data_IF_461908274664
#
_entry.id   IF_461908274664
#
_cell.length_a   1.000
_cell.length_b   1.000
_cell.length_c   1.000
_cell.angle_alpha   90.00
_cell.angle_beta   90.00
_cell.angle_gamma   90.00
#
_symmetry.space_group_name_H-M   'P 1'
#
loop_
_entity.id
_entity.type
_entity.pdbx_description
1 polymer ?
#
# COMPACT_ATOMS: atom_id res chain seq x y z
N UNK A 1 -15.52 22.07 -14.05
CA UNK A 1 -16.55 21.21 -13.27
C UNK A 1 -16.53 20.07 -12.93
N UNK A 2 -15.08 19.05 -12.48
CA UNK A 2 -15.27 17.62 -13.18
C UNK A 2 -15.06 16.84 -12.27
N UNK A 3 -14.77 17.58 -10.65
CA UNK A 3 -14.59 16.73 -9.67
C UNK A 3 -15.45 15.80 -8.92
N UNK A 4 -16.55 15.23 -9.49
CA UNK A 4 -17.69 14.59 -8.71
C UNK A 4 -17.89 13.16 -9.63
N UNK A 5 -17.36 12.74 -10.72
CA UNK A 5 -17.34 11.47 -11.21
C UNK A 5 -16.65 10.29 -10.59
N UNK A 6 -15.53 11.11 -10.87
CA UNK A 6 -14.12 9.74 -10.18
C UNK A 6 -14.35 9.31 -8.77
N UNK A 7 -14.91 9.85 -7.57
CA UNK A 7 -15.19 10.38 -6.61
C UNK A 7 -16.14 8.75 -6.26
N UNK A 8 -17.26 9.34 -7.08
CA UNK A 8 -18.62 8.82 -7.21
C UNK A 8 -18.42 7.21 -7.67
N UNK A 9 -17.56 6.94 -9.11
CA UNK A 9 -17.09 5.76 -9.55
C UNK A 9 -16.23 5.26 -8.23
N UNK A 10 -15.75 5.60 -7.31
CA UNK A 10 -14.49 5.19 -6.54
C UNK A 10 -15.56 4.40 -5.22
N UNK A 11 -16.06 4.97 -4.79
CA UNK A 11 -17.28 5.08 -4.09
C UNK A 11 -18.51 3.63 -4.64
N UNK A 12 -18.86 3.97 -5.66
CA UNK A 12 -19.92 3.06 -6.05
C UNK A 12 -19.67 1.60 -6.58
N UNK A 13 -18.33 1.64 -6.58
CA UNK A 13 -17.43 0.33 -7.33
C UNK A 13 -17.93 -0.91 -6.62
N UNK A 14 -18.55 -1.73 -7.22
CA UNK A 14 -19.03 -3.02 -6.92
C UNK A 14 -17.46 -4.29 -6.28
N UNK A 15 -16.35 -3.45 -6.36
CA UNK A 15 -15.10 -4.75 -6.49
C UNK A 15 -14.58 -3.68 -5.04
N UNK A 16 -13.92 -4.01 -3.83
CA UNK A 16 -13.59 -3.45 -2.74
C UNK A 16 -11.96 -2.95 -4.02
N UNK A 17 -12.19 -1.81 -3.34
CA UNK A 17 -10.92 -0.38 -3.58
C UNK A 17 -9.89 0.39 -2.68
N UNK A 18 -9.34 0.31 -2.78
CA UNK A 18 -7.79 1.43 -1.58
C UNK A 18 -6.98 2.02 -2.24
N UNK A 19 -6.65 3.74 -2.11
CA UNK A 19 -6.06 4.20 -2.70
C UNK A 19 -4.26 4.10 -1.78
N UNK A 20 -3.46 3.71 -1.96
CA UNK A 20 -1.91 3.72 -1.30
C UNK A 20 -0.92 5.08 -1.70
N UNK A 21 -0.06 5.85 -0.90
CA UNK A 21 0.62 6.61 -1.10
C UNK A 21 2.06 5.65 -1.08
N UNK A 22 2.49 5.20 -2.18
CA UNK A 22 4.16 5.14 -2.49
C UNK A 22 5.34 6.44 -2.60
N UNK A 23 5.34 7.28 -2.28
CA UNK A 23 5.89 8.44 -1.98
C UNK A 23 7.10 8.24 -1.71
N UNK A 24 7.01 7.91 -0.04
CA UNK A 24 7.95 7.46 0.34
C UNK A 24 8.84 5.90 0.44
N UNK A 25 8.44 5.27 -0.13
CA UNK A 25 8.46 3.85 -0.63
C UNK A 25 9.74 4.55 -2.02
N UNK A 26 9.54 5.09 -2.84
CA UNK A 26 10.31 5.81 -3.48
C UNK A 26 11.34 6.43 -3.31
N UNK A 27 11.14 7.60 -2.25
CA UNK A 27 12.32 8.28 -1.68
C UNK A 27 13.58 7.34 -1.49
N UNK A 28 13.01 6.39 -0.84
CA UNK A 28 13.91 5.50 0.14
C UNK A 28 14.42 4.61 -1.16
N UNK A 29 14.05 4.12 -2.25
CA UNK A 29 14.64 3.91 -3.47
C UNK A 29 15.83 4.37 -4.24
N UNK A 30 15.22 5.66 -4.11
CA UNK A 30 15.71 6.94 -4.53
C UNK A 30 17.36 7.31 -3.42
N UNK A 31 17.31 7.34 -2.58
CA UNK A 31 18.35 7.27 -1.82
C UNK A 31 19.01 5.89 -1.80
N UNK A 32 18.94 5.09 -1.90
CA UNK A 32 19.58 3.91 -2.08
C UNK A 32 20.38 3.76 -3.05
N UNK A 33 19.66 3.88 -4.48
CA UNK A 33 20.31 4.43 -5.73
C UNK A 33 21.33 5.51 -5.86
N UNK A 34 20.97 6.52 -5.10
CA UNK A 34 22.14 8.00 -4.63
C UNK A 34 23.20 7.16 -3.96
N UNK A 35 23.26 6.04 -3.23
CA UNK A 35 24.18 5.42 -2.39
C UNK A 35 25.13 4.26 -2.77
N UNK A 36 24.74 4.22 -4.40
CA UNK A 36 25.01 3.21 -5.26
C UNK A 36 24.40 1.61 -5.30
N UNK A 37 23.07 1.79 -4.85
CA UNK A 37 22.06 0.50 -4.97
C UNK A 37 22.10 0.62 -6.32
N UNK A 38 22.65 -0.48 -7.39
CA UNK A 38 22.52 -0.55 -8.79
C UNK A 38 21.14 -1.96 -9.19
N UNK A 39 21.56 -2.74 -7.89
CA UNK A 39 20.36 -3.89 -8.31
C UNK A 39 19.00 -3.70 -6.92
N UNK A 40 18.10 -3.02 -6.85
CA UNK A 40 16.95 -2.77 -5.88
C UNK A 40 16.81 -4.27 -5.69
N UNK A 41 16.65 -5.35 -6.52
CA UNK A 41 15.78 -6.66 -6.60
C UNK A 41 16.50 -7.32 -5.66
N UNK A 42 18.16 -7.54 -6.00
CA UNK A 42 19.10 -8.37 -5.21
C UNK A 42 19.04 -7.45 -3.83
N UNK A 43 19.22 -6.07 -3.57
CA UNK A 43 19.15 -5.55 -2.46
C UNK A 43 18.06 -5.84 -1.09
N UNK A 44 17.09 -6.14 -1.94
CA UNK A 44 15.64 -5.95 -0.94
C UNK A 44 15.44 -7.66 -0.83
N UNK A 45 15.97 -9.02 -1.74
CA UNK A 45 16.40 -9.86 -1.65
C UNK A 45 17.46 -10.68 -0.26
N UNK A 46 18.22 -9.52 -0.21
CA UNK A 46 19.21 -9.99 0.79
C UNK A 46 18.67 -9.40 2.12
N UNK A 47 18.15 -8.89 2.13
CA UNK A 47 17.62 -8.33 3.60
C UNK A 47 16.19 -7.99 3.61
N UNK A 48 15.16 -9.26 4.17
CA UNK A 48 13.87 -8.49 4.09
C UNK A 48 13.42 -7.80 5.00
N UNK A 49 14.04 -7.43 5.95
CA UNK A 49 14.01 -6.16 7.02
C UNK A 49 13.68 -5.15 6.17
N UNK A 50 14.84 -4.89 5.24
CA UNK A 50 13.74 -3.73 4.17
C UNK A 50 12.68 -3.55 3.71
N UNK A 51 12.26 -4.63 3.06
CA UNK A 51 11.13 -4.82 2.55
C UNK A 51 9.99 -4.84 3.45
N UNK A 52 10.23 -4.87 4.41
CA UNK A 52 9.16 -4.82 5.95
C UNK A 52 8.81 -3.31 6.20
N UNK A 53 10.04 -3.15 6.24
CA UNK A 53 10.32 -1.40 6.35
C UNK A 53 9.66 -0.50 5.14
N UNK A 54 9.82 -1.05 4.11
CA UNK A 54 9.21 -0.08 2.90
C UNK A 54 8.23 -0.14 2.95
N UNK A 55 7.36 -2.00 3.25
CA UNK A 55 5.76 -1.63 3.42
C UNK A 55 5.18 -1.16 4.46
N UNK A 56 6.23 -0.67 5.71
CA UNK A 56 5.84 0.02 6.98
C UNK A 56 5.73 1.13 6.46
N UNK A 57 6.20 2.08 5.54
CA UNK A 57 5.84 3.15 4.71
C UNK A 57 5.14 3.44 3.79
N UNK A 58 4.02 2.36 2.86
CA UNK A 58 3.08 2.27 2.35
C UNK A 58 1.66 3.06 3.12
N UNK A 59 1.44 4.04 2.78
CA UNK A 59 -0.21 4.64 3.45
C UNK A 59 -1.18 4.38 2.77
N UNK A 60 -2.03 3.90 3.70
CA UNK A 60 -3.61 3.91 2.62
C UNK A 60 -4.22 5.58 3.01
N UNK A 61 -4.16 5.87 1.91
CA UNK A 61 -5.01 6.83 1.89
C UNK A 61 -6.29 7.05 1.87
N UNK A 62 -7.11 6.21 0.96
CA UNK A 62 -8.82 5.76 0.90
C UNK A 62 -8.66 5.04 0.70
N UNK A 63 -10.05 4.33 1.18
CA UNK A 63 -10.79 2.95 0.64
C UNK A 63 -12.42 3.35 0.65
N UNK A 64 -12.70 2.90 -0.03
CA UNK A 64 -14.32 2.45 -0.59
C UNK A 64 -14.61 1.82 0.52
N UNK A 65 -16.50 2.33 0.30
CA UNK A 65 -17.56 1.65 1.51
C UNK A 65 -17.41 0.35 1.01
N UNK A 66 -16.93 -0.55 -0.33
CA UNK A 66 -16.78 -2.18 -0.90
C UNK A 66 -16.03 -2.50 0.36
N UNK A 67 -14.87 -1.88 0.32
CA UNK A 67 -13.64 -2.44 1.19
C UNK A 67 -13.49 -2.51 2.45
N UNK A 68 -14.36 -1.24 3.29
CA UNK A 68 -15.22 -1.52 4.28
C UNK A 68 -16.52 -2.70 5.04
N UNK A 69 -17.05 -2.52 3.79
CA UNK A 69 -18.16 -3.86 3.91
C UNK A 69 -17.48 -5.33 4.13
N UNK A 70 -16.58 -5.79 3.23
CA UNK A 70 -15.92 -6.61 3.41
C UNK A 70 -15.16 -7.33 4.59
N UNK A 71 -14.31 -5.93 5.17
CA UNK A 71 -13.57 -6.06 5.97
C UNK A 71 -14.44 -6.17 7.10
N UNK A 72 -15.49 -6.04 7.19
CA UNK A 72 -16.18 -5.39 8.79
C UNK A 72 -15.74 -4.23 9.35
N UNK A 73 -15.08 -3.48 8.12
CA UNK A 73 -14.67 -2.46 9.31
C UNK A 73 -15.24 -0.95 9.29
N UNK A 74 -15.59 -0.37 10.63
CA UNK A 74 -16.58 0.54 10.31
C UNK A 74 -15.71 1.89 9.83
N UNK A 75 -14.38 1.80 9.62
CA UNK A 75 -13.60 2.85 9.27
C UNK A 75 -12.43 2.47 8.46
N UNK A 76 -11.58 3.32 7.82
CA UNK A 76 -9.94 3.39 7.52
C UNK A 76 -9.44 2.76 8.47
N UNK A 77 -9.16 3.82 9.76
CA UNK A 77 -8.12 3.40 11.05
C UNK A 77 -8.04 1.89 11.36
N UNK A 78 -9.70 1.35 11.41
CA UNK A 78 -10.03 -0.08 11.99
C UNK A 78 -9.41 -1.20 10.50
N UNK A 79 -9.86 -0.64 9.39
CA UNK A 79 -9.40 -1.28 8.61
C UNK A 79 -7.51 -1.48 8.62
N UNK A 80 -6.92 -0.69 8.74
CA UNK A 80 -5.50 -0.47 8.57
C UNK A 80 -4.80 -1.20 9.54
N UNK A 81 -5.19 -1.02 11.09
CA UNK A 81 -5.12 -1.41 12.33
C UNK A 81 -5.44 -3.05 12.14
N UNK A 82 -6.23 -3.73 11.00
CA UNK A 82 -6.12 -5.11 10.99
C UNK A 82 -5.23 -5.82 9.90
N UNK A 83 -5.35 -4.64 8.96
CA UNK A 83 -4.46 -5.05 7.40
C UNK A 83 -3.20 -5.15 7.41
N UNK A 84 -2.84 -4.12 8.21
CA UNK A 84 -0.97 -3.69 9.31
C UNK A 84 -0.57 -5.23 9.78
N UNK A 85 -1.21 -5.94 9.92
CA UNK A 85 -0.97 -7.18 10.29
C UNK A 85 -1.01 -8.07 8.97
N UNK A 86 -2.04 -8.10 8.12
CA UNK A 86 -2.30 -8.74 7.30
C UNK A 86 -1.36 -8.88 5.82
N UNK A 87 -1.64 -7.37 5.31
CA UNK A 87 -0.45 -7.07 4.31
C UNK A 87 0.96 -7.16 4.16
N UNK A 88 1.48 -6.72 5.38
CA UNK A 88 2.83 -6.59 5.79
C UNK A 88 3.40 -8.05 5.61
N UNK A 89 2.52 -9.22 5.62
CA UNK A 89 2.46 -10.68 5.47
C UNK A 89 2.37 -10.57 4.29
N UNK A 90 1.18 -10.98 3.74
CA UNK A 90 0.81 -11.23 2.61
C UNK A 90 1.47 -10.73 1.05
N UNK A 91 2.20 -9.58 1.52
CA UNK A 91 2.67 -8.73 -0.12
C UNK A 91 3.82 -9.33 -0.07
N UNK A 92 4.47 -10.73 0.63
CA UNK A 92 5.64 -11.50 0.33
C UNK A 92 5.34 -12.12 -0.43
N UNK A 93 4.10 -13.14 -0.57
CA UNK A 93 3.37 -14.10 -1.43
C UNK A 93 3.35 -14.07 -2.72
N UNK A 94 2.72 -12.88 -3.03
CA UNK A 94 2.44 -12.72 -4.18
C UNK A 94 3.51 -12.37 -5.66
N UNK A 95 4.67 -11.67 -5.59
CA UNK A 95 5.20 -11.10 -6.51
C UNK A 95 6.90 -11.55 -6.45
N UNK A 96 7.71 -12.96 -6.45
CA UNK A 96 8.68 -13.52 -6.30
C UNK A 96 8.84 -14.02 -7.87
#
# INVERSE_FOLDING_TARGET
MTGSVDANIFELAPIAMWIEDFSEVKAQFDAWRAAGVTDLRAFLKEDRTRVAECSSKIRILQVNRKTLDLFEAEDLNQLIGNLGRVFCDDMWETHI
#
